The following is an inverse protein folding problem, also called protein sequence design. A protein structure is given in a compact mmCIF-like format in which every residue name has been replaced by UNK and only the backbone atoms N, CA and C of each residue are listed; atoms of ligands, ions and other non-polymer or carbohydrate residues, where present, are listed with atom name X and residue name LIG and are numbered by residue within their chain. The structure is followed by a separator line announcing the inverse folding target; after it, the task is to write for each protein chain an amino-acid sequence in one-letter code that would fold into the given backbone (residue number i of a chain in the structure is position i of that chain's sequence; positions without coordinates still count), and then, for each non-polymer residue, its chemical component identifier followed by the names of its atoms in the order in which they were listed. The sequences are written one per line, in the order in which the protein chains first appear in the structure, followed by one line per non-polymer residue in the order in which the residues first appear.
data_IF_710686255659
#
_entry.id   IF_710686255659
#
_cell.length_a   1.000
_cell.length_b   1.000
_cell.length_c   1.000
_cell.angle_alpha   90.00
_cell.angle_beta   90.00
_cell.angle_gamma   90.00
#
_symmetry.space_group_name_H-M   'P 1'
#
loop_
_entity.id
_entity.type
_entity.pdbx_description
1 polymer ?
#
# COMPACT_ATOMS: atom_id res chain seq x y z
N UNK A 1 0.72 -18.16 3.96
CA UNK A 1 1.30 -16.89 4.28
C UNK A 1 1.54 -15.57 3.68
N UNK A 2 1.16 -14.84 2.94
CA UNK A 2 1.88 -13.64 1.95
C UNK A 2 3.50 -13.45 2.44
N UNK A 3 4.30 -13.89 1.38
CA UNK A 3 5.61 -13.11 1.85
C UNK A 3 5.56 -12.03 1.74
N UNK A 4 5.26 -11.02 1.68
CA UNK A 4 5.27 -9.56 1.27
C UNK A 4 4.86 -8.70 2.89
N UNK A 5 4.19 -9.60 3.37
CA UNK A 5 4.40 -8.94 4.87
C UNK A 5 5.45 -8.53 5.66
N UNK A 6 5.65 -7.57 6.00
CA UNK A 6 6.67 -6.89 6.64
C UNK A 6 7.89 -6.77 5.86
N UNK A 7 7.65 -6.65 4.60
CA UNK A 7 9.05 -6.84 3.27
C UNK A 7 8.19 -5.27 2.25
N UNK A 8 7.33 -4.66 1.92
CA UNK A 8 6.86 -3.93 1.30
C UNK A 8 6.77 -2.44 2.35
N UNK A 9 7.10 -1.48 2.23
CA UNK A 9 7.82 -0.66 2.84
C UNK A 9 6.86 0.69 2.05
N UNK A 10 6.76 1.77 2.39
CA UNK A 10 5.94 2.97 1.57
C UNK A 10 6.53 3.96 1.44
N UNK A 11 6.48 4.09 -0.30
CA UNK A 11 7.95 5.04 -0.98
C UNK A 11 7.64 6.52 -0.16
N UNK A 12 6.78 7.01 0.61
CA UNK A 12 6.75 8.23 1.52
C UNK A 12 7.41 8.06 2.75
N UNK A 13 7.30 7.30 3.19
CA UNK A 13 8.27 7.38 5.33
C UNK A 13 9.35 5.93 4.83
N UNK A 14 9.04 5.49 4.10
CA UNK A 14 10.32 3.89 4.24
C UNK A 14 10.24 3.22 5.66
N UNK A 15 8.90 3.41 5.97
CA UNK A 15 8.23 2.47 7.51
C UNK A 15 7.63 1.15 6.12
N UNK A 16 7.71 0.18 6.52
CA UNK A 16 6.97 -1.16 6.63
C UNK A 16 5.46 -1.09 6.40
N UNK A 17 4.65 -1.59 5.91
CA UNK A 17 3.28 -1.29 5.67
C UNK A 17 2.82 -2.60 6.80
N UNK A 18 1.72 -2.81 7.59
CA UNK A 18 1.37 -3.46 8.11
C UNK A 18 0.04 -4.45 8.49
N UNK A 19 -0.58 -5.39 7.87
CA UNK A 19 -1.75 -5.64 7.62
C UNK A 19 -3.37 -4.70 7.85
N UNK A 20 -3.50 -4.12 9.28
CA UNK A 20 -4.03 -3.30 9.56
C UNK A 20 -4.32 -2.14 9.22
N UNK A 21 -2.89 -1.39 8.49
CA UNK A 21 -2.62 -0.09 8.12
C UNK A 21 -3.41 0.15 7.21
N UNK A 22 -4.05 1.66 7.06
CA UNK A 22 -5.13 2.14 5.94
C UNK A 22 -3.99 2.54 4.92
N UNK A 23 -4.47 1.94 3.58
CA UNK A 23 -3.42 2.40 2.58
C UNK A 23 -3.93 2.79 1.27
N UNK A 24 -3.51 3.09 0.59
CA UNK A 24 -3.92 3.39 -1.26
C UNK A 24 -3.07 2.70 -1.80
N UNK A 25 -3.84 2.19 -2.96
CA UNK A 25 -2.95 1.16 -4.33
C UNK A 25 -2.96 2.33 -5.78
N UNK A 26 -2.10 2.80 -5.99
CA UNK A 26 -2.21 3.46 -7.18
C UNK A 26 -2.59 3.46 -8.23
N UNK A 27 -2.55 3.37 -9.56
CA UNK A 27 -2.62 3.19 -10.85
C UNK A 27 -1.22 1.85 -11.46
N UNK A 28 -0.42 2.51 -10.67
CA UNK A 28 1.44 1.04 -11.35
C UNK A 28 1.05 0.14 -10.19
N UNK A 29 0.39 0.40 -8.89
CA UNK A 29 0.74 -0.84 -7.98
C UNK A 29 1.44 -0.66 -7.26
N UNK A 30 1.65 0.65 -6.81
CA UNK A 30 2.61 1.19 -5.04
C UNK A 30 1.28 0.86 -4.52
N UNK A 31 2.03 0.47 -3.12
CA UNK A 31 1.10 0.88 -1.74
C UNK A 31 1.36 1.58 -1.14
N UNK A 32 0.98 2.60 -0.94
CA UNK A 32 1.56 4.34 -0.20
C UNK A 32 0.12 4.28 1.45
N UNK A 33 0.97 4.19 2.48
CA UNK A 33 0.65 4.33 3.95
C UNK A 33 -1.26 5.48 3.04
N UNK A 34 -2.40 5.93 3.53
CA UNK A 34 -3.19 6.46 3.35
C UNK A 34 -2.80 8.14 4.35
N UNK A 35 -2.22 7.84 5.04
CA UNK A 35 -1.23 9.29 5.83
C UNK A 35 -0.78 9.75 5.42
N UNK A 36 0.33 9.09 4.45
CA UNK A 36 1.66 9.70 3.83
C UNK A 36 1.34 9.94 1.57
N UNK A 37 -0.03 9.17 1.80
CA UNK A 37 0.14 10.07 -0.03
C UNK A 37 -0.35 11.57 0.29
N UNK A 38 -1.00 12.15 0.74
CA UNK A 38 -1.18 13.26 0.76
C UNK A 38 0.06 14.40 1.11
N UNK A 39 1.38 13.87 1.71
CA UNK A 39 2.44 14.28 1.76
C UNK A 39 3.57 14.34 0.85
N UNK A 40 2.98 13.23 0.03
CA UNK A 40 4.12 12.97 -1.24
C UNK A 40 3.68 14.47 -2.23
N UNK A 41 4.63 14.23 -3.19
CA UNK A 41 4.74 15.91 -4.33
C UNK A 41 4.48 15.03 -5.27
N UNK A 42 5.08 13.65 -5.72
CA UNK A 42 4.17 13.02 -6.73
C UNK A 42 3.00 12.24 -6.33
N UNK A 43 1.89 12.80 -6.39
CA UNK A 43 0.77 11.37 -6.71
C UNK A 43 -0.03 11.28 -7.53
N UNK A 44 -0.09 9.41 -8.01
CA UNK A 44 -0.52 8.82 -8.66
C UNK A 44 -1.83 8.82 -8.52
N UNK A 45 -3.14 8.92 -9.24
CA UNK A 45 -4.44 8.32 -9.23
C UNK A 45 -4.55 7.06 -8.30
N UNK A 46 -5.10 7.18 -8.01
CA UNK A 46 -6.22 5.86 -6.60
C UNK A 46 -6.75 5.30 -7.39
N UNK A 47 -6.00 3.87 -7.12
CA UNK A 47 -6.99 2.54 -7.50
C UNK A 47 -7.77 2.14 -6.84
N UNK A 48 -7.27 1.81 -5.66
CA UNK A 48 -8.29 1.27 -4.27
C UNK A 48 -7.55 1.93 -3.09
N UNK A 49 -8.86 1.45 -2.25
CA UNK A 49 -8.09 2.19 -0.55
C UNK A 49 -8.93 1.07 0.01
N UNK A 50 -7.93 0.94 1.36
CA UNK A 50 -8.61 0.02 2.32
C UNK A 50 -7.50 0.06 3.36
N UNK A 51 -7.53 -1.16 3.68
CA UNK A 51 -6.73 -2.21 4.93
C UNK A 51 -5.67 -2.29 3.84
N UNK A 52 -4.36 -2.90 4.24
CA UNK A 52 -3.53 -3.96 3.02
C UNK A 52 -3.87 -5.10 3.31
N UNK A 53 -4.09 -5.66 3.87
CA UNK A 53 -5.32 -6.37 4.61
C UNK A 53 -6.18 -6.88 3.44
N UNK A 54 -7.53 -5.80 3.44
CA UNK A 54 -8.00 -6.00 2.22
C UNK A 54 -7.15 -6.02 0.25
N UNK A 55 -5.98 -5.23 0.73
CA UNK A 55 -5.24 -5.48 -0.47
C UNK A 55 -4.68 -6.78 -0.98
N UNK A 56 -3.69 -7.51 -0.27
CA UNK A 56 -3.45 -9.40 -0.25
C UNK A 56 -4.63 -9.80 -0.94
N UNK A 57 -6.01 -9.78 -0.02
CA UNK A 57 -6.87 -10.71 -0.53
C UNK A 57 -7.54 -10.51 -1.85
N UNK A 58 -7.62 -9.08 -2.00
CA UNK A 58 -8.04 -8.69 -3.69
C UNK A 58 -7.19 -8.98 -4.48
N UNK A 59 -5.79 -8.82 -4.72
CA UNK A 59 -5.03 -8.85 -5.75
C UNK A 59 -3.56 -10.00 -5.65
N UNK A 60 -4.10 -10.91 -6.74
CA UNK A 60 -3.27 -12.01 -6.73
C UNK A 60 -1.32 -11.84 -7.23
N UNK A 61 -1.42 -10.81 -7.31
CA UNK A 61 0.15 -10.32 -7.18
C UNK A 61 1.19 -9.86 -6.27
N UNK A 62 0.31 -10.05 -4.85
CA UNK A 62 0.84 -10.24 -3.85
C UNK A 62 0.82 -11.32 -3.00
N UNK A 63 0.30 -12.39 -3.87
CA UNK A 63 0.58 -14.11 -3.19
C UNK A 63 1.68 -14.34 -3.28
#
# INVERSE_FOLDING_TARGET
MFKIVGRLRCPVCSEPIQIDEKVFLDIINTVIHQKCYYKSPCRLPIKDEGTFQKMLLKYSFFK
#
